data_IF_880425092611
#
_entry.id   IF_880425092611
#
_cell.length_a   1.000
_cell.length_b   1.000
_cell.length_c   1.000
_cell.angle_alpha   90.00
_cell.angle_beta   90.00
_cell.angle_gamma   90.00
#
_symmetry.space_group_name_H-M   'P 1'
#
loop_
_entity.id
_entity.type
_entity.pdbx_description
1 polymer ?
#
# COMPACT_ATOMS: atom_id res chain seq x y z
N UNK A 1 8.28 -36.45 -2.97
CA UNK A 1 8.56 -36.01 -4.40
C UNK A 1 8.14 -34.85 -4.03
N UNK A 2 8.91 -33.36 -3.98
CA UNK A 2 8.88 -32.39 -4.01
C UNK A 2 9.03 -31.88 -5.50
N UNK A 3 7.86 -31.77 -5.95
CA UNK A 3 8.40 -31.03 -7.64
C UNK A 3 8.68 -29.08 -7.14
N UNK A 4 9.84 -29.04 -7.48
CA UNK A 4 10.38 -27.63 -7.29
C UNK A 4 10.03 -27.22 -8.35
N UNK A 5 9.37 -26.51 -8.48
CA UNK A 5 8.39 -25.32 -10.03
C UNK A 5 9.32 -24.35 -10.52
N UNK A 6 10.39 -24.25 -11.20
CA UNK A 6 11.19 -23.67 -11.74
C UNK A 6 10.09 -22.28 -12.14
N UNK A 7 9.89 -21.37 -12.11
CA UNK A 7 8.63 -20.41 -12.14
C UNK A 7 9.75 -19.48 -12.83
N UNK A 8 10.27 -19.70 -14.42
CA UNK A 8 10.43 -19.13 -15.73
C UNK A 8 10.10 -17.75 -15.20
N UNK A 9 9.25 -17.10 -15.09
CA UNK A 9 8.10 -16.16 -15.54
C UNK A 9 7.46 -15.85 -14.37
N UNK A 10 6.76 -14.33 -14.01
CA UNK A 10 5.64 -14.03 -13.16
C UNK A 10 4.01 -14.46 -14.01
N UNK A 11 4.27 -14.56 -14.86
CA UNK A 11 3.04 -14.98 -16.07
C UNK A 11 2.83 -15.84 -15.64
N UNK A 12 3.83 -17.27 -15.52
CA UNK A 12 3.71 -18.67 -15.37
C UNK A 12 3.26 -18.78 -14.12
N UNK A 13 3.69 -17.63 -13.28
CA UNK A 13 3.08 -18.34 -11.72
C UNK A 13 1.72 -18.30 -11.63
N UNK A 14 1.46 -17.04 -12.08
CA UNK A 14 -0.22 -16.16 -12.42
C UNK A 14 -0.98 -17.30 -12.19
N UNK A 15 -0.66 -18.32 -13.88
CA UNK A 15 -1.45 -19.37 -14.30
C UNK A 15 -1.35 -20.35 -13.42
N UNK A 16 -0.32 -20.85 -12.76
CA UNK A 16 -0.45 -21.76 -12.04
C UNK A 16 -0.85 -21.61 -10.82
N UNK A 17 -1.44 -20.66 -10.05
CA UNK A 17 -2.06 -19.87 -9.21
C UNK A 17 -3.39 -19.97 -9.66
N UNK A 18 -3.76 -19.87 -10.26
CA UNK A 18 -5.03 -19.51 -11.17
C UNK A 18 -5.85 -21.27 -11.24
N UNK A 19 -5.30 -22.02 -12.05
CA UNK A 19 -4.82 -23.26 -11.92
C UNK A 19 -4.91 -24.20 -10.68
N UNK A 20 -4.44 -23.59 -9.82
CA UNK A 20 -4.53 -24.63 -8.71
C UNK A 20 -5.74 -24.46 -8.04
N UNK A 21 -6.12 -22.82 -8.01
CA UNK A 21 -7.51 -21.78 -7.13
C UNK A 21 -8.50 -22.52 -7.95
N UNK A 22 -8.89 -23.12 -8.82
CA UNK A 22 -9.61 -23.40 -10.29
C UNK A 22 -10.19 -21.79 -10.54
N UNK A 23 -10.07 -21.02 -10.73
CA UNK A 23 -10.08 -19.76 -10.40
C UNK A 23 -9.91 -18.94 -12.30
N UNK A 24 -10.70 -18.18 -12.93
CA UNK A 24 -10.66 -18.28 -13.82
C UNK A 24 -10.01 -16.75 -14.42
N UNK A 25 -9.18 -16.21 -14.87
CA UNK A 25 -8.70 -14.63 -15.32
C UNK A 25 -10.11 -13.70 -15.17
N UNK A 26 -11.57 -14.81 -15.75
CA UNK A 26 -12.41 -13.36 -15.20
C UNK A 26 -13.11 -13.58 -13.92
N UNK A 27 -13.24 -14.69 -13.27
CA UNK A 27 -13.03 -14.72 -12.13
C UNK A 27 -12.36 -14.08 -10.76
N UNK A 28 -10.96 -14.14 -11.71
CA UNK A 28 -10.23 -12.94 -10.11
C UNK A 28 -10.44 -11.48 -11.36
N UNK A 29 -10.76 -11.46 -11.85
CA UNK A 29 -11.22 -9.68 -12.48
C UNK A 29 -11.97 -9.13 -12.01
N UNK A 30 -13.46 -9.75 -11.31
CA UNK A 30 -14.53 -9.43 -10.58
C UNK A 30 -13.87 -9.03 -9.26
N UNK A 31 -13.44 -10.28 -9.11
CA UNK A 31 -12.51 -10.47 -7.45
C UNK A 31 -12.36 -8.69 -7.01
N UNK A 32 -10.85 -9.04 -7.89
CA UNK A 32 -9.85 -8.04 -7.79
C UNK A 32 -10.00 -6.68 -8.11
N UNK A 33 -11.07 -6.51 -8.66
CA UNK A 33 -11.00 -5.02 -9.76
C UNK A 33 -10.17 -4.92 -10.41
N UNK A 34 -9.41 -5.47 -10.73
CA UNK A 34 -7.89 -5.39 -11.96
C UNK A 34 -9.25 -5.77 -13.21
N UNK A 35 -8.87 -5.16 -14.17
CA UNK A 35 -9.20 -5.39 -15.62
C UNK A 35 -8.99 -6.84 -16.35
N UNK A 36 -9.86 -7.36 -16.98
CA UNK A 36 -9.62 -9.11 -17.25
C UNK A 36 -8.64 -8.62 -18.55
N UNK A 37 -8.45 -7.98 -19.46
CA UNK A 37 -7.02 -7.50 -20.18
C UNK A 37 -5.96 -7.47 -19.26
N UNK A 38 -5.91 -6.49 -18.75
CA UNK A 38 -4.61 -6.23 -17.47
C UNK A 38 -4.17 -7.43 -17.21
N UNK A 39 -5.20 -8.66 -16.51
CA UNK A 39 -4.59 -10.14 -16.13
C UNK A 39 -4.19 -10.47 -17.09
N UNK A 40 -4.82 -10.79 -18.12
CA UNK A 40 -4.66 -11.42 -19.34
C UNK A 40 -2.92 -10.87 -19.61
N UNK A 41 -2.76 -9.93 -19.98
CA UNK A 41 -1.59 -8.72 -20.38
C UNK A 41 -0.10 -9.62 -19.31
N UNK A 42 -0.61 -9.60 -18.02
CA UNK A 42 0.21 -10.16 -16.94
C UNK A 42 0.22 -11.62 -17.20
N UNK A 43 -0.51 -12.15 -17.06
CA UNK A 43 -0.61 -13.73 -17.23
C UNK A 43 0.51 -14.21 -18.47
N UNK A 44 0.53 -13.53 -19.68
CA UNK A 44 1.11 -13.55 -20.61
C UNK A 44 2.36 -13.03 -20.84
N UNK A 45 3.01 -12.76 -19.63
CA UNK A 45 4.55 -11.68 -19.75
C UNK A 45 4.44 -10.61 -20.85
N UNK A 46 3.30 -9.83 -20.82
CA UNK A 46 3.02 -9.08 -22.02
C UNK A 46 3.02 -7.45 -21.34
N UNK A 47 2.70 -7.68 -19.66
CA UNK A 47 2.54 -6.41 -19.06
C UNK A 47 3.41 -6.81 -17.65
N UNK A 48 4.32 -6.24 -16.83
CA UNK A 48 4.67 -6.11 -15.75
C UNK A 48 3.75 -5.82 -14.50
N UNK A 49 3.57 -6.95 -13.62
CA UNK A 49 2.40 -6.51 -12.72
C UNK A 49 3.33 -5.09 -11.77
N UNK A 50 2.81 -4.16 -11.36
CA UNK A 50 2.85 -2.94 -10.14
C UNK A 50 2.49 -3.94 -8.62
N UNK A 51 2.85 -3.01 -8.00
CA UNK A 51 2.49 -3.27 -6.56
C UNK A 51 0.86 -3.52 -5.96
N UNK A 52 0.32 -2.93 -6.79
CA UNK A 52 -0.96 -3.00 -6.54
C UNK A 52 -1.81 -4.10 -7.08
N UNK A 53 -1.50 -4.35 -8.42
CA UNK A 53 -1.33 -5.67 -8.72
C UNK A 53 -1.03 -7.15 -7.97
N UNK A 54 -0.16 -6.94 -7.78
CA UNK A 54 0.43 -7.61 -6.71
C UNK A 54 -0.41 -7.71 -5.38
N UNK A 55 -0.90 -6.98 -4.78
CA UNK A 55 -1.06 -6.81 -3.57
C UNK A 55 -3.04 -7.73 -3.38
N UNK A 56 -3.70 -6.91 -4.90
CA UNK A 56 -4.68 -7.20 -5.25
C UNK A 56 -4.98 -8.41 -5.89
N UNK A 57 -3.72 -9.62 -5.99
CA UNK A 57 -3.80 -10.88 -6.29
C UNK A 57 -3.18 -11.25 -5.60
N UNK A 58 -2.51 -11.21 -4.37
CA UNK A 58 -2.29 -11.55 -3.06
C UNK A 58 -3.51 -12.07 -2.48
N UNK A 59 -3.95 -10.98 -2.31
CA UNK A 59 -5.27 -11.13 -1.47
C UNK A 59 -6.23 -12.34 -1.94
N UNK A 60 -6.97 -11.94 -2.89
CA UNK A 60 -8.19 -12.96 -3.87
C UNK A 60 -7.81 -13.87 -4.09
N UNK A 61 -6.54 -14.09 -4.21
CA UNK A 61 -6.04 -15.60 -4.66
C UNK A 61 -5.58 -16.10 -3.23
N UNK A 62 -5.26 -15.73 -1.83
CA UNK A 62 -4.54 -15.81 -0.63
C UNK A 62 -3.42 -16.82 -0.76
N UNK A 63 -2.06 -15.70 -1.86
CA UNK A 63 -1.38 -16.06 -1.35
C UNK A 63 -0.84 -15.38 -0.91
N UNK A 64 0.92 -15.55 -0.59
CA UNK A 64 1.64 -14.59 -0.49
C UNK A 64 2.20 -13.33 -1.18
N UNK A 65 2.29 -12.38 -0.90
CA UNK A 65 2.31 -11.26 -1.35
C UNK A 65 4.07 -11.24 -1.63
N UNK A 66 4.87 -11.53 -0.60
CA UNK A 66 6.42 -11.60 -0.84
C UNK A 66 7.21 -12.69 -2.13
N UNK A 67 6.10 -13.87 -2.78
CA UNK A 67 5.92 -14.64 -3.42
C UNK A 67 6.13 -13.61 -4.40
N UNK A 68 5.34 -12.89 -5.24
CA UNK A 68 5.04 -12.24 -5.94
C UNK A 68 5.91 -10.91 -6.07
N UNK A 69 5.98 -10.60 -5.18
CA UNK A 69 6.75 -9.57 -5.43
C UNK A 69 8.17 -10.15 -5.82
N UNK A 70 8.90 -11.25 -5.48
CA UNK A 70 10.35 -11.81 -5.67
C UNK A 70 9.73 -12.35 -7.59
N UNK A 71 9.23 -12.79 -7.85
CA UNK A 71 8.84 -13.28 -9.11
C UNK A 71 8.24 -12.09 -9.76
N UNK A 72 8.22 -11.16 -9.61
CA UNK A 72 8.11 -9.87 -10.20
C UNK A 72 9.39 -8.88 -10.58
N UNK A 73 10.23 -9.66 -9.56
CA UNK A 73 11.53 -9.12 -9.78
C UNK A 73 11.85 -7.27 -8.67
N UNK A 74 11.21 -7.11 -8.04
CA UNK A 74 11.12 -6.54 -6.41
C UNK A 74 12.09 -6.87 -5.51
N UNK A 75 12.70 -5.91 -5.47
CA UNK A 75 13.86 -6.45 -4.44
C UNK A 75 13.36 -6.58 -3.17
N UNK A 76 12.92 -7.47 -2.54
CA UNK A 76 12.90 -7.74 -1.12
C UNK A 76 13.93 -8.33 -0.02
N UNK A 77 14.52 -7.31 0.83
CA UNK A 77 15.37 -8.09 1.84
C UNK A 77 14.78 -9.20 2.29
N UNK A 78 15.83 -9.78 2.46
CA UNK A 78 15.49 -11.38 3.39
C UNK A 78 14.83 -10.81 4.50
N UNK A 79 13.70 -11.26 4.47
CA UNK A 79 13.15 -11.31 5.88
C UNK A 79 13.15 -12.56 6.37
N UNK A 80 13.82 -13.26 7.55
CA UNK A 80 14.18 -15.07 7.63
C UNK A 80 12.63 -15.13 7.87
N UNK A 81 11.93 -14.73 7.69
CA UNK A 81 10.20 -15.10 8.03
C UNK A 81 9.59 -15.50 6.56
N UNK A 82 9.35 -16.62 6.42
CA UNK A 82 8.16 -17.14 4.97
C UNK A 82 7.00 -16.39 5.63
N UNK A 83 6.15 -15.65 6.04
CA UNK A 83 5.05 -15.57 6.47
C UNK A 83 4.29 -14.99 5.10
N UNK A 84 3.23 -15.72 5.36
CA UNK A 84 1.79 -15.35 4.16
C UNK A 84 1.53 -14.33 4.39
N UNK A 85 1.77 -13.31 3.73
CA UNK A 85 0.93 -11.69 4.04
C UNK A 85 -0.53 -11.80 4.04
N UNK A 86 -0.47 -11.66 5.61
CA UNK A 86 -1.83 -12.01 6.44
C UNK A 86 -2.10 -11.03 7.46
N UNK A 87 -2.75 -10.08 6.75
CA UNK A 87 -2.95 -8.72 7.84
C UNK A 87 -3.62 -8.67 8.81
N UNK A 88 -3.83 -9.90 9.26
CA UNK A 88 -4.55 -9.64 10.70
C UNK A 88 -3.04 -10.50 11.49
N UNK A 89 -2.58 -11.05 11.12
CA UNK A 89 -1.79 -11.58 11.91
C UNK A 89 0.03 -10.82 11.62
N UNK A 90 0.50 -10.15 10.66
CA UNK A 90 1.31 -9.60 10.24
C UNK A 90 1.40 -8.02 10.86
N UNK A 91 0.65 -7.90 11.12
CA UNK A 91 0.45 -6.09 11.64
C UNK A 91 -0.13 -5.87 13.78
N UNK A 92 0.94 -7.41 14.01
CA UNK A 92 0.43 -7.21 15.53
C UNK A 92 0.97 -6.37 16.06
N UNK A 93 2.22 -5.78 15.97
CA UNK A 93 2.92 -4.05 16.57
C UNK A 93 3.36 -3.69 15.01
N UNK A 94 3.18 -1.99 15.59
CA UNK A 94 3.99 -1.03 14.29
C UNK A 94 5.00 -1.33 14.05
N UNK A 95 5.79 -2.22 14.54
CA UNK A 95 7.41 -2.28 13.97
C UNK A 95 7.27 -3.23 12.31
N UNK A 96 6.41 -4.50 12.85
CA UNK A 96 6.23 -4.98 11.75
C UNK A 96 5.64 -4.68 10.55
N UNK A 97 4.68 -3.13 11.10
CA UNK A 97 4.37 -2.51 9.55
C UNK A 97 5.36 -1.96 8.89
N UNK A 98 6.12 -1.38 10.05
CA UNK A 98 7.55 -0.55 9.25
C UNK A 98 8.29 -1.59 8.60
N UNK A 99 8.63 -2.48 9.29
CA UNK A 99 9.25 -3.63 8.83
C UNK A 99 9.17 -4.31 7.21
N UNK A 100 7.72 -4.37 7.18
CA UNK A 100 7.08 -4.65 5.95
C UNK A 100 7.50 -3.87 4.86
N UNK A 101 6.88 -2.58 5.59
CA UNK A 101 7.29 -0.70 4.11
C UNK A 101 8.66 -0.62 3.60
N UNK A 102 9.84 -1.56 4.59
CA UNK A 102 11.12 -1.26 4.10
C UNK A 102 11.12 -1.95 3.34
N UNK A 103 10.60 -3.26 3.01
CA UNK A 103 10.68 -4.55 2.23
C UNK A 103 10.30 -3.77 0.57
N UNK A 104 9.64 -2.84 0.54
CA UNK A 104 9.22 -2.38 -0.90
C UNK A 104 10.19 -1.61 -0.96
N UNK A 105 11.47 -1.88 -1.52
CA UNK A 105 12.28 -1.03 -2.34
C UNK A 105 12.27 -0.90 -3.70
N UNK A 106 10.99 -0.26 -4.56
CA UNK A 106 11.03 0.35 -5.46
C UNK A 106 11.04 1.66 -5.81
N UNK A 107 11.99 2.42 -6.35
CA UNK A 107 12.38 3.92 -6.64
C UNK A 107 11.54 4.32 -7.37
N UNK A 108 10.46 3.91 -8.75
CA UNK A 108 10.01 4.88 -9.26
C UNK A 108 8.09 4.78 -7.78
N UNK A 109 7.93 3.24 -7.61
CA UNK A 109 6.85 3.73 -6.66
C UNK A 109 6.97 4.79 -5.32
N UNK A 110 8.11 4.32 -4.78
CA UNK A 110 8.60 4.84 -3.99
C UNK A 110 8.75 6.53 -4.08
N UNK A 111 9.12 6.84 -5.41
CA UNK A 111 9.43 8.31 -5.87
C UNK A 111 8.03 9.55 -6.28
N UNK A 112 7.26 8.41 -6.62
CA UNK A 112 5.52 8.59 -7.02
C UNK A 112 5.07 9.14 -5.83
N UNK A 113 5.05 8.23 -4.13
CA UNK A 113 4.85 8.74 -3.09
C UNK A 113 5.02 10.04 -2.43
N UNK A 114 6.56 10.15 -2.92
CA UNK A 114 7.44 11.27 -1.97
C UNK A 114 6.71 12.82 -2.88
N UNK A 115 6.63 12.34 -4.32
CA UNK A 115 5.92 13.45 -5.07
C UNK A 115 4.54 14.33 -4.41
N UNK A 116 3.34 13.05 -4.36
CA UNK A 116 2.30 12.98 -3.79
C UNK A 116 2.50 13.91 -2.80
N UNK A 117 3.50 12.78 -1.43
CA UNK A 117 3.12 13.79 -0.18
C UNK A 117 3.78 14.99 -0.26
N UNK A 118 4.34 15.32 -1.24
CA UNK A 118 5.20 16.69 -1.39
C UNK A 118 3.91 17.66 -1.03
N UNK A 119 3.38 17.34 -2.14
CA UNK A 119 2.03 18.41 -2.51
C UNK A 119 0.69 18.20 -1.54
N UNK A 120 0.85 17.02 -0.68
CA UNK A 120 -0.24 17.49 0.30
C UNK A 120 0.53 17.93 1.64
N UNK A 121 1.84 18.07 1.72
CA UNK A 121 2.43 18.71 2.40
C UNK A 121 1.82 20.27 2.33
N UNK A 122 1.98 20.90 1.07
CA UNK A 122 1.84 22.48 0.16
C UNK A 122 -0.09 22.53 0.83
N UNK A 123 -0.47 21.38 0.25
CA UNK A 123 -1.76 21.60 0.77
C UNK A 123 -2.75 21.77 2.29
N UNK A 124 -2.11 21.24 3.03
CA UNK A 124 -2.47 21.49 4.01
C UNK A 124 -1.99 22.36 4.94
N UNK A 125 -1.23 23.50 4.24
CA UNK A 125 -0.97 24.79 4.65
C UNK A 125 -2.61 25.54 4.32
N UNK A 126 -3.35 25.06 3.43
CA UNK A 126 -4.50 25.91 3.22
C UNK A 126 -5.74 25.98 3.66
N UNK A 127 -6.69 26.43 3.88
CA UNK A 127 -7.75 26.35 4.28
C UNK A 127 -8.71 25.52 4.12
N UNK A 128 -8.61 25.44 2.70
CA UNK A 128 -9.36 24.02 1.70
C UNK A 128 -8.60 22.50 2.12
N UNK A 129 -7.05 22.62 2.14
CA UNK A 129 -6.50 21.54 2.51
C UNK A 129 -7.20 21.01 4.11
N UNK A 130 -7.30 21.70 4.85
CA UNK A 130 -7.15 21.04 6.30
C UNK A 130 -8.77 21.09 6.36
N UNK A 131 -9.40 21.94 5.97
CA UNK A 131 -10.83 21.29 5.73
C UNK A 131 -11.58 20.35 5.35
N UNK A 132 -10.77 20.01 3.95
CA UNK A 132 -10.82 18.89 3.53
C UNK A 132 -10.23 17.27 4.46
N UNK A 133 -9.65 17.43 4.99
CA UNK A 133 -8.73 16.54 5.97
C UNK A 133 -9.77 16.35 7.41
N UNK A 134 -10.16 17.52 8.23
CA UNK A 134 -11.16 16.98 8.98
C UNK A 134 -12.67 17.03 8.47
N UNK A 135 -13.19 16.77 7.17
CA UNK A 135 -14.60 16.43 6.68
C UNK A 135 -14.41 15.12 6.50
N UNK A 136 -13.29 14.66 6.24
CA UNK A 136 -13.05 13.29 5.10
C UNK A 136 -12.24 12.11 5.42
N UNK A 137 -11.30 12.89 7.00
CA UNK A 137 -10.81 11.49 7.36
C UNK A 137 -11.66 10.47 8.38
N UNK A 138 -12.05 11.18 9.08
CA UNK A 138 -13.19 10.06 10.20
C UNK A 138 -14.16 9.02 9.24
N UNK A 139 -14.43 9.79 8.12
CA UNK A 139 -15.41 8.88 7.30
C UNK A 139 -14.42 7.46 6.55
N UNK A 140 -13.14 7.74 6.44
CA UNK A 140 -12.18 7.20 5.53
C UNK A 140 -12.02 5.75 6.17
N UNK A 141 -11.22 6.32 7.26
CA UNK A 141 -10.66 5.76 8.80
C UNK A 141 -11.31 4.77 9.67
N UNK A 142 -12.81 5.18 9.40
CA UNK A 142 -13.88 4.03 9.93
C UNK A 142 -14.34 3.52 9.02
N UNK A 143 -14.53 3.58 7.50
CA UNK A 143 -14.87 2.22 5.91
C UNK A 143 -13.76 1.27 6.33
N UNK A 144 -12.28 1.71 6.76
CA UNK A 144 -11.93 0.34 6.69
C UNK A 144 -12.21 -0.48 7.48
N UNK A 145 -12.31 -1.69 6.97
CA UNK A 145 -12.62 -3.00 8.20
C UNK A 145 -11.63 -3.59 8.79
N UNK A 146 -10.28 -2.84 8.63
CA UNK A 146 -9.14 -3.61 9.34
C UNK A 146 -9.15 -2.87 10.47
N UNK A 147 -9.67 -3.19 11.53
CA UNK A 147 -8.74 -2.61 13.06
C UNK A 147 -7.48 -2.99 12.97
N UNK A 148 -6.35 -2.09 13.45
CA UNK A 148 -4.67 -2.68 13.78
C UNK A 148 -3.84 -1.63 13.40
N UNK A 149 -3.10 -1.91 14.01
CA UNK A 149 -2.00 -0.92 14.17
C UNK A 149 -2.16 0.09 13.44
N UNK A 150 -1.66 -0.03 12.21
CA UNK A 150 -1.77 1.13 10.83
C UNK A 150 -2.80 1.91 11.37
N UNK A 151 -3.72 1.64 11.25
CA UNK A 151 -5.15 2.29 11.71
C UNK A 151 -5.21 3.24 12.91
N UNK A 152 -4.40 2.82 13.65
CA UNK A 152 -4.62 3.58 15.20
C UNK A 152 -3.05 4.61 15.29
N UNK A 153 -2.40 4.41 14.20
CA UNK A 153 -1.11 5.20 14.50
C UNK A 153 -1.89 6.37 13.54
N UNK A 154 -2.50 6.28 12.55
CA UNK A 154 -3.50 7.82 11.66
C UNK A 154 -4.13 7.83 12.70
N UNK A 155 -5.24 7.26 13.51
CA UNK A 155 -5.39 8.33 14.84
C UNK A 155 -4.89 9.13 15.62
N UNK A 156 -3.80 8.32 15.86
CA UNK A 156 -2.82 8.84 16.66
C UNK A 156 -2.18 10.00 16.19
N UNK A 157 -1.72 9.68 14.86
CA UNK A 157 -1.21 11.41 14.42
C UNK A 157 -2.35 12.28 14.34
N UNK A 158 -3.65 12.19 13.09
CA UNK A 158 -4.63 12.99 13.56
C UNK A 158 -4.92 13.53 14.87
N UNK A 159 -5.29 12.87 15.98
CA UNK A 159 -5.39 13.71 17.13
C UNK A 159 -4.36 14.58 17.82
N UNK A 160 -2.58 13.93 17.50
CA UNK A 160 -1.72 15.03 18.01
C UNK A 160 -2.06 16.15 16.58
N UNK A 161 -2.51 15.76 15.65
CA UNK A 161 -2.72 17.13 14.20
C UNK A 161 -4.05 17.95 15.38
N UNK A 162 -4.84 17.51 15.40
CA UNK A 162 -5.99 17.91 15.75
C UNK A 162 -5.82 19.34 17.07
N UNK A 163 -4.44 18.76 18.19
CA UNK A 163 -3.89 19.70 18.77
C UNK A 163 -3.48 21.31 18.73
N UNK A 164 -3.15 21.12 17.80
CA UNK A 164 -2.50 22.54 17.03
C UNK A 164 -1.30 23.23 17.43
N UNK A 165 -0.67 21.68 18.57
CA UNK A 165 0.75 21.55 19.49
C UNK A 165 1.98 21.29 19.13
N UNK A 166 1.83 21.38 17.66
CA UNK A 166 2.77 20.68 16.92
C UNK A 166 3.79 21.66 16.01
N UNK A 167 5.29 21.56 16.19
CA UNK A 167 6.01 22.24 15.91
C UNK A 167 6.02 22.18 14.22
N UNK A 168 6.21 23.38 13.58
CA UNK A 168 6.02 23.55 12.02
C UNK A 168 6.13 22.30 11.25
N UNK A 169 7.18 21.77 11.22
CA UNK A 169 8.10 20.57 10.31
C UNK A 169 7.12 19.42 10.99
N UNK A 170 6.85 19.41 11.94
CA UNK A 170 6.28 18.16 12.76
C UNK A 170 4.54 18.30 11.90
N UNK A 171 4.22 19.24 12.45
CA UNK A 171 2.83 19.41 11.89
C UNK A 171 2.36 19.30 10.56
N UNK A 172 3.28 19.71 9.52
CA UNK A 172 3.22 19.84 7.84
C UNK A 172 3.59 18.39 7.53
N UNK A 173 4.32 17.64 8.26
CA UNK A 173 4.74 16.26 7.85
C UNK A 173 3.04 15.04 8.23
N UNK A 174 2.93 15.95 9.56
CA UNK A 174 1.54 14.55 9.73
C UNK A 174 0.35 15.03 9.11
N UNK A 175 0.09 16.22 8.88
CA UNK A 175 -1.03 16.76 8.06
C UNK A 175 -0.69 16.30 6.21
N UNK A 176 0.49 16.12 6.03
CA UNK A 176 0.62 15.56 4.43
C UNK A 176 0.13 14.10 4.81
N UNK A 177 1.06 13.38 5.65
CA UNK A 177 0.77 11.85 5.87
C UNK A 177 -0.92 11.75 5.19
N UNK A 178 -1.91 12.66 6.39
CA UNK A 178 -2.99 12.47 6.78
C UNK A 178 -4.04 12.90 5.54
N UNK A 179 -3.59 13.54 4.67
CA UNK A 179 -4.02 13.97 3.52
C UNK A 179 -3.81 13.05 2.69
N UNK A 180 -2.95 13.01 2.48
CA UNK A 180 -2.55 11.76 1.07
C UNK A 180 -3.25 10.43 1.48
N UNK A 181 -3.27 9.91 2.65
CA UNK A 181 -4.34 8.88 3.12
C UNK A 181 -6.06 9.50 2.93
N UNK A 182 -6.20 10.67 2.98
CA UNK A 182 -7.92 10.81 2.44
C UNK A 182 -7.93 11.18 1.00
N UNK A 183 -6.85 11.92 0.22
CA UNK A 183 -7.17 12.29 -0.61
C UNK A 183 -7.10 10.67 -1.82
N UNK A 184 -6.84 9.08 -1.61
CA UNK A 184 -6.42 8.34 -2.18
C UNK A 184 -7.74 7.41 -2.21
N UNK A 185 -8.81 8.05 -1.99
CA UNK A 185 -10.25 7.45 -1.83
C UNK A 185 -11.33 8.23 -2.43
N UNK A 186 -11.25 9.78 -3.27
CA UNK A 186 -12.01 10.49 -3.99
C UNK A 186 -11.84 11.94 -3.36
N UNK A 187 -12.22 12.72 -4.64
CA UNK A 187 -12.06 13.93 -4.93
C UNK A 187 -10.66 14.57 -5.10
N UNK A 188 -9.96 14.44 -6.13
CA UNK A 188 -9.61 15.47 -7.21
C UNK A 188 -9.23 14.93 -8.47
N UNK A 189 -10.26 15.50 -9.83
CA UNK A 189 -9.54 14.62 -10.90
C UNK A 189 -8.22 14.50 -11.64
N UNK A 190 -7.80 16.10 -10.67
CA UNK A 190 -5.45 15.62 -11.35
C UNK A 190 -4.88 14.76 -10.84
N UNK A 191 -5.30 13.85 -9.71
CA UNK A 191 -4.95 12.96 -9.10
C UNK A 191 -5.04 11.53 -9.10
N UNK A 192 -5.11 11.34 -10.73
CA UNK A 192 -5.22 9.44 -10.61
C UNK A 192 -4.29 8.55 -10.02
N UNK A 193 -4.13 7.68 -9.35
CA UNK A 193 -3.40 6.18 -9.01
C UNK A 193 -2.53 7.14 -7.57
N UNK A 194 -2.25 5.38 -6.77
CA UNK A 194 -2.36 4.00 -6.82
C UNK A 194 -3.92 4.20 -5.50
N UNK A 195 -4.74 3.11 -5.45
CA UNK A 195 -5.31 2.66 -4.23
C UNK A 195 -5.03 1.45 -3.86
N UNK A 196 -4.44 1.31 -2.88
CA UNK A 196 -4.19 0.27 -2.47
C UNK A 196 -2.95 0.32 -0.73
N UNK A 197 -3.54 -0.54 -0.08
CA UNK A 197 -3.20 -0.55 1.43
C UNK A 197 -1.44 -0.43 1.04
N UNK A 198 -0.81 -0.89 0.22
CA UNK A 198 0.69 -1.00 0.74
C UNK A 198 0.97 0.79 0.07
N UNK A 199 0.69 1.76 -0.49
CA UNK A 199 0.88 3.07 -1.03
C UNK A 199 0.71 3.61 0.56
N UNK A 200 -0.32 3.28 1.11
CA UNK A 200 -0.25 4.14 2.50
C UNK A 200 0.61 3.73 3.68
N UNK A 201 1.18 2.50 3.51
CA UNK A 201 2.14 1.39 4.64
C UNK A 201 3.34 2.35 4.24
N UNK A 202 3.91 3.09 3.29
CA UNK A 202 4.97 2.89 2.66
C UNK A 202 5.07 4.53 2.31
N UNK A 203 3.80 5.88 2.69
CA UNK A 203 3.56 6.80 2.69
C UNK A 203 4.01 7.08 4.34
N UNK A 204 2.98 6.37 5.31
CA UNK A 204 3.51 6.58 6.52
C UNK A 204 4.81 5.82 7.35
N UNK A 205 5.74 5.18 6.55
CA UNK A 205 7.25 4.54 7.11
C UNK A 205 8.01 6.09 6.40
N UNK A 206 7.53 6.62 5.24
CA UNK A 206 8.16 7.16 5.24
C UNK A 206 8.78 8.82 5.84
N UNK A 207 6.96 8.96 6.16
CA UNK A 207 7.14 10.14 7.28
C UNK A 207 7.23 10.18 8.85
N UNK A 208 7.15 8.53 9.03
CA UNK A 208 7.97 8.16 10.34
C UNK A 208 9.27 8.50 10.37
N UNK A 209 9.93 8.32 9.17
CA UNK A 209 11.06 8.01 9.41
C UNK A 209 11.82 9.68 9.54
N UNK A 210 10.97 10.32 8.53
CA UNK A 210 10.90 11.67 8.61
C UNK A 210 10.96 12.83 10.63
N UNK A 211 9.73 12.56 10.87
CA UNK A 211 9.48 12.74 12.04
C UNK A 211 10.53 11.89 13.50
N UNK A 212 11.18 10.78 12.87
CA UNK A 212 12.17 9.87 13.95
C UNK A 212 13.87 11.19 13.81
N UNK A 213 13.61 11.49 12.90
CA UNK A 213 15.33 12.23 12.16
C UNK A 213 15.31 13.73 13.04
N UNK A 214 14.02 14.16 13.78
CA UNK A 214 13.89 15.29 14.51
C UNK A 214 13.77 15.61 15.79
N UNK A 215 14.22 14.10 16.28
CA UNK A 215 14.89 14.27 17.71
C UNK A 215 15.87 14.00 17.79
#
# INVERSE_FOLDING_TARGET
MEQHIEVESFGNLLKALLKEKSISMGALSKKSGIDKSTISRIANNKQKPNINHLEKIAIHLNVNLEELLKASGYEFKNSNNKQIFNIDSDFSNFDDVLGFANLINDKNFNGNIEKELSKCELYVQTDEGKKLLFDSFSKKIDSIEKQGQFTDRLRDMYAEFCTGKLGIKKYLLTGSMLLYFVISTDVIPDFVFPIGFMDDLVALNMITKLLRKDK
#
